data_IF_350066652292
#
_entry.id   IF_350066652292
#
_cell.length_a   1.000
_cell.length_b   1.000
_cell.length_c   1.000
_cell.angle_alpha   90.00
_cell.angle_beta   90.00
_cell.angle_gamma   90.00
#
_symmetry.space_group_name_H-M   'P 1'
#
loop_
_entity.id
_entity.type
_entity.pdbx_description
1 polymer ?
#
# COMPACT_ATOMS: atom_id res chain seq x y z
N UNK A 1 23.21 -4.96 4.22
CA UNK A 1 23.44 -5.81 5.37
C UNK A 1 23.23 -7.31 4.69
N UNK A 2 24.14 -7.79 4.53
CA UNK A 2 24.11 -9.03 3.57
C UNK A 2 24.54 -10.52 4.77
N UNK A 3 23.74 -10.41 5.72
CA UNK A 3 23.70 -11.48 6.95
C UNK A 3 22.40 -12.35 6.99
N UNK A 4 22.74 -13.47 6.97
CA UNK A 4 21.47 -14.50 7.53
C UNK A 4 21.05 -14.16 8.83
N UNK A 5 19.75 -13.99 8.93
CA UNK A 5 19.00 -13.82 10.56
C UNK A 5 19.13 -15.62 10.82
N UNK A 6 19.43 -15.13 12.47
CA UNK A 6 19.53 -16.52 12.82
C UNK A 6 18.92 -16.56 13.96
N UNK A 7 18.17 -15.49 14.36
CA UNK A 7 17.19 -15.93 15.77
C UNK A 7 16.53 -15.14 15.77
N UNK A 8 15.20 -15.11 16.69
CA UNK A 8 14.23 -14.01 16.85
C UNK A 8 14.39 -12.74 17.22
N UNK A 9 15.59 -12.96 18.18
CA UNK A 9 16.06 -11.41 18.62
C UNK A 9 16.62 -10.50 17.53
N UNK A 10 17.15 -11.31 16.44
CA UNK A 10 17.94 -10.57 15.68
C UNK A 10 16.87 -9.91 14.48
N UNK A 11 15.82 -11.15 14.18
CA UNK A 11 14.81 -10.49 13.56
C UNK A 11 14.23 -9.56 14.35
N UNK A 12 13.99 -9.13 15.42
CA UNK A 12 13.50 -8.01 16.35
C UNK A 12 13.97 -6.95 16.31
N UNK A 13 15.22 -7.36 16.39
CA UNK A 13 16.07 -6.07 16.39
C UNK A 13 16.12 -5.23 15.04
N UNK A 14 16.43 -5.97 13.96
CA UNK A 14 16.13 -5.82 12.71
C UNK A 14 14.80 -4.77 12.52
N UNK A 15 13.91 -5.08 12.76
CA UNK A 15 12.44 -4.82 12.69
C UNK A 15 12.45 -3.38 13.02
N UNK A 16 13.03 -2.98 14.41
CA UNK A 16 12.87 -1.99 15.01
C UNK A 16 13.85 -0.99 14.77
N UNK A 17 14.98 -1.23 14.43
CA UNK A 17 16.14 -0.35 13.46
C UNK A 17 15.02 0.24 11.97
N UNK A 18 14.56 -0.86 11.10
CA UNK A 18 13.29 -0.44 10.12
C UNK A 18 12.78 0.40 10.78
N UNK A 19 12.10 0.03 11.96
CA UNK A 19 11.22 1.41 12.04
C UNK A 19 11.60 2.53 12.25
N UNK A 20 12.70 2.76 13.10
CA UNK A 20 13.20 3.64 13.37
C UNK A 20 14.02 4.43 12.58
N UNK A 21 14.27 3.80 11.09
CA UNK A 21 15.06 4.11 10.11
C UNK A 21 13.75 5.14 9.04
N UNK A 22 12.70 4.45 9.18
CA UNK A 22 11.63 5.22 8.67
C UNK A 22 10.87 6.11 8.92
N UNK A 23 11.07 6.07 10.54
CA UNK A 23 10.55 7.40 11.34
C UNK A 23 11.33 8.54 11.39
N UNK A 24 12.61 8.21 11.23
CA UNK A 24 13.76 9.44 11.00
C UNK A 24 14.05 9.85 9.59
N UNK A 25 13.40 8.84 8.45
CA UNK A 25 13.57 9.04 6.95
C UNK A 25 13.07 10.63 6.42
N UNK A 26 13.45 11.25 5.77
CA UNK A 26 13.29 12.57 5.34
C UNK A 26 11.73 12.79 5.29
N UNK A 27 11.04 11.38 4.44
CA UNK A 27 9.61 11.34 4.46
C UNK A 27 8.77 11.75 5.82
N UNK A 28 9.27 11.70 6.81
CA UNK A 28 8.06 12.22 7.99
C UNK A 28 7.75 13.71 7.61
N UNK A 29 6.03 13.69 7.35
CA UNK A 29 5.89 15.29 7.12
C UNK A 29 6.01 15.50 5.54
N UNK A 30 6.06 14.26 4.99
CA UNK A 30 5.81 14.18 3.36
C UNK A 30 4.15 13.86 2.70
N UNK A 31 3.72 14.41 2.11
CA UNK A 31 2.16 13.96 1.65
C UNK A 31 2.71 12.70 1.10
N UNK A 32 2.02 11.59 1.87
CA UNK A 32 2.20 10.33 0.95
C UNK A 32 1.11 9.78 -0.26
N UNK A 33 2.05 9.59 -1.00
CA UNK A 33 1.84 9.49 -2.26
C UNK A 33 1.23 7.52 -2.86
N UNK A 34 0.73 6.51 -2.79
CA UNK A 34 0.56 5.62 -3.16
C UNK A 34 0.12 5.52 -4.07
N UNK A 35 0.69 4.73 -5.45
CA UNK A 35 0.51 4.47 -6.63
C UNK A 35 -0.03 2.34 -6.82
N UNK A 36 -1.00 2.14 -7.23
CA UNK A 36 -1.72 0.99 -7.09
C UNK A 36 -0.65 -0.14 -8.07
N UNK A 37 0.30 -1.22 -7.96
CA UNK A 37 1.15 -1.87 -8.77
C UNK A 37 0.24 -3.11 -8.77
N UNK A 38 -1.02 -3.21 -8.71
CA UNK A 38 -2.01 -4.83 -8.36
C UNK A 38 -1.79 -4.97 -10.46
N UNK A 39 -1.95 -6.39 -10.88
CA UNK A 39 -2.17 -6.76 -11.53
C UNK A 39 -2.60 -5.66 -13.07
N UNK A 40 -4.17 -5.77 -12.40
CA UNK A 40 -4.82 -4.97 -13.07
C UNK A 40 -4.32 -3.50 -13.36
N UNK A 41 -4.04 -3.10 -12.45
CA UNK A 41 -3.77 -1.38 -12.93
C UNK A 41 -2.33 -1.40 -13.66
N UNK A 42 -1.67 -2.29 -13.70
CA UNK A 42 -0.06 -2.35 -14.48
C UNK A 42 -0.75 -2.64 -15.80
N UNK A 43 -1.56 -3.65 -15.80
CA UNK A 43 -2.41 -3.75 -17.44
C UNK A 43 -2.71 -3.04 -17.88
N UNK A 44 -3.37 -1.28 -17.10
CA UNK A 44 -4.34 -0.65 -17.66
C UNK A 44 -3.50 0.69 -17.46
N UNK A 45 -1.68 0.36 -17.15
CA UNK A 45 -0.53 1.53 -17.33
C UNK A 45 -0.21 2.28 -16.48
N UNK A 46 -0.69 1.69 -14.86
CA UNK A 46 -0.02 2.34 -13.82
C UNK A 46 1.57 2.71 -13.65
N UNK A 47 2.09 1.91 -14.55
CA UNK A 47 3.69 2.05 -14.48
C UNK A 47 4.02 3.34 -15.29
N UNK A 48 3.43 3.88 -16.44
CA UNK A 48 3.47 5.14 -17.21
C UNK A 48 3.07 6.10 -16.02
N UNK A 49 1.81 6.39 -15.67
CA UNK A 49 0.84 6.86 -14.84
C UNK A 49 2.32 6.95 -13.44
N UNK A 50 3.13 6.31 -12.75
CA UNK A 50 3.66 6.32 -12.04
C UNK A 50 5.10 7.26 -12.09
N UNK A 51 5.72 6.60 -13.54
CA UNK A 51 6.90 7.45 -14.19
C UNK A 51 6.29 8.87 -14.40
N UNK A 52 5.47 9.48 -15.04
CA UNK A 52 4.78 10.65 -15.29
C UNK A 52 5.02 11.13 -14.43
N UNK A 53 4.44 10.66 -12.90
CA UNK A 53 4.14 11.14 -11.81
C UNK A 53 5.31 11.80 -11.56
N UNK A 54 6.56 10.83 -10.74
CA UNK A 54 7.72 11.61 -10.98
C UNK A 54 8.17 12.35 -11.35
N UNK A 55 8.16 11.99 -12.88
CA UNK A 55 9.04 13.35 -14.15
C UNK A 55 8.21 14.96 -13.78
N UNK A 56 7.05 14.85 -13.35
CA UNK A 56 6.42 16.14 -13.39
C UNK A 56 6.44 16.56 -11.31
N UNK A 57 6.85 15.70 -10.42
CA UNK A 57 7.22 16.41 -9.36
C UNK A 57 8.48 16.07 -9.59
N UNK A 58 9.55 16.03 -9.97
CA UNK A 58 11.03 16.49 -10.18
C UNK A 58 10.94 17.89 -10.65
N UNK A 59 10.05 18.35 -12.33
CA UNK A 59 9.94 19.29 -12.88
C UNK A 59 9.24 20.66 -12.32
N UNK A 60 8.05 19.99 -11.29
CA UNK A 60 7.73 21.09 -9.96
C UNK A 60 8.53 21.15 -8.73
N UNK A 61 9.84 20.83 -8.22
CA UNK A 61 10.72 20.62 -6.94
C UNK A 61 9.88 20.09 -5.98
N UNK A 62 8.92 19.22 -6.04
CA UNK A 62 7.89 18.94 -4.88
C UNK A 62 8.09 17.53 -4.84
N UNK A 63 9.99 16.89 -5.05
CA UNK A 63 10.17 15.60 -4.53
C UNK A 63 10.45 15.43 -2.91
N UNK A 64 10.84 16.75 -2.73
CA UNK A 64 11.17 16.86 -0.88
C UNK A 64 10.40 16.95 -0.11
N UNK A 65 8.90 16.80 -0.73
CA UNK A 65 7.53 17.33 -0.20
C UNK A 65 6.80 15.99 0.04
N UNK A 66 6.88 15.10 -1.21
CA UNK A 66 6.12 14.00 -1.02
C UNK A 66 7.47 12.64 -1.53
N UNK A 67 5.84 11.54 -0.42
CA UNK A 67 6.47 10.17 -0.18
C UNK A 67 5.75 9.55 -1.27
N UNK A 68 6.45 9.40 -2.70
CA UNK A 68 5.77 8.18 -3.25
C UNK A 68 6.06 6.92 -3.24
N UNK A 69 5.04 5.91 -3.27
CA UNK A 69 5.44 4.85 -2.92
C UNK A 69 4.57 3.76 -3.58
N UNK A 70 5.22 2.76 -4.52
CA UNK A 70 4.62 1.86 -5.19
C UNK A 70 3.82 0.81 -3.93
N UNK A 71 2.57 0.44 -3.97
CA UNK A 71 1.84 -0.31 -3.31
C UNK A 71 1.50 -1.41 -3.95
N UNK A 72 0.98 -2.95 -2.92
CA UNK A 72 0.31 -3.67 -3.74
C UNK A 72 -1.29 -3.16 -3.86
N UNK A 73 -2.56 -4.15 -3.93
CA UNK A 73 -3.73 -3.83 -4.90
C UNK A 73 -4.51 -3.09 -3.68
N UNK A 74 -4.81 -2.12 -4.26
CA UNK A 74 -5.92 -0.80 -3.29
C UNK A 74 -7.43 -1.16 -3.35
N UNK A 75 -7.47 -2.30 -4.40
CA UNK A 75 -8.69 -2.95 -4.48
C UNK A 75 -9.92 -2.65 -4.92
N UNK A 76 -10.21 -1.55 -5.88
CA UNK A 76 -11.40 -1.20 -6.73
C UNK A 76 -10.64 -1.16 -8.16
N UNK A 77 -10.51 -2.52 -8.78
CA UNK A 77 -9.66 -3.08 -10.07
C UNK A 77 -10.58 -2.08 -11.25
N UNK A 78 -11.36 -2.12 -11.29
CA UNK A 78 -12.40 -1.30 -12.25
C UNK A 78 -12.09 0.29 -12.46
N UNK A 79 -11.67 0.79 -11.64
CA UNK A 79 -11.08 2.26 -11.52
C UNK A 79 -9.70 2.27 -11.80
N UNK A 80 -8.85 1.25 -12.61
CA UNK A 80 -7.57 1.07 -12.71
C UNK A 80 -7.34 2.02 -13.69
N UNK A 81 -5.93 3.06 -13.71
CA UNK A 81 -5.05 2.77 -12.51
C UNK A 81 -5.90 3.49 -11.93
N UNK A 82 -4.94 3.49 -10.39
CA UNK A 82 -5.32 3.98 -9.24
C UNK A 82 -4.17 4.77 -8.32
N UNK A 83 -4.40 5.81 -7.80
CA UNK A 83 -3.55 6.61 -6.79
C UNK A 83 -4.37 6.96 -5.79
N UNK A 84 -3.57 6.75 -4.37
CA UNK A 84 -4.28 7.51 -3.02
C UNK A 84 -3.04 8.79 -2.93
N UNK A 85 -3.41 9.88 -3.27
CA UNK A 85 -2.65 11.00 -3.07
C UNK A 85 -3.09 11.94 -1.39
N UNK A 86 -2.14 11.45 -0.85
CA UNK A 86 -2.18 12.18 0.60
C UNK A 86 -3.52 10.93 1.20
N UNK A 87 -4.93 11.91 1.55
CA UNK A 87 -6.05 10.77 1.70
C UNK A 87 -6.91 10.74 0.46
N UNK A 88 -6.71 11.23 -0.70
CA UNK A 88 -7.81 10.88 -1.73
C UNK A 88 -7.67 10.20 -2.67
N UNK A 89 -8.58 9.37 -3.09
CA UNK A 89 -8.12 8.45 -4.00
C UNK A 89 -8.62 9.03 -5.50
N UNK A 90 -8.06 8.77 -6.44
CA UNK A 90 -8.09 8.85 -7.90
C UNK A 90 -8.24 7.89 -8.41
N UNK A 91 -8.91 7.62 -9.48
CA UNK A 91 -9.14 6.60 -10.52
C UNK A 91 -9.14 6.98 -12.14
N UNK A 92 -9.10 5.71 -12.77
CA UNK A 92 -9.37 6.00 -14.54
C UNK A 92 -7.87 7.00 -14.61
N UNK A 93 -6.41 6.96 -13.71
CA UNK A 93 -5.60 7.81 -14.08
C UNK A 93 -5.10 7.51 -15.36
N UNK A 94 -4.22 8.53 -16.03
CA UNK A 94 -3.45 8.46 -17.19
C UNK A 94 -2.50 9.05 -17.05
N UNK A 95 -1.20 9.18 -17.65
CA UNK A 95 0.05 10.08 -17.70
C UNK A 95 -0.18 11.66 -17.47
N UNK A 96 -1.21 11.89 -18.49
CA UNK A 96 -1.56 13.48 -18.86
C UNK A 96 -2.20 13.65 -17.53
N UNK A 97 -2.47 13.05 -16.92
CA UNK A 97 -3.07 13.57 -15.51
C UNK A 97 -2.55 14.11 -14.25
N UNK A 98 -0.92 13.22 -14.24
CA UNK A 98 0.06 13.61 -13.51
C UNK A 98 0.39 15.14 -13.35
N UNK A 99 0.92 15.70 -14.29
CA UNK A 99 0.99 17.17 -14.39
C UNK A 99 0.03 18.32 -13.74
N UNK A 100 -1.51 17.81 -13.62
CA UNK A 100 -2.78 18.57 -12.72
C UNK A 100 -2.56 18.02 -11.03
N UNK A 101 -2.26 17.08 -11.09
CA UNK A 101 -2.16 16.09 -9.34
C UNK A 101 -1.45 17.08 -9.18
N UNK A 102 -0.02 16.68 -9.47
CA UNK A 102 1.44 17.62 -9.12
C UNK A 102 0.91 19.26 -8.64
N UNK A 103 0.48 19.67 -9.82
CA UNK A 103 0.16 21.64 -9.63
C UNK A 103 -0.81 21.70 -8.92
N UNK A 104 -2.16 20.93 -8.50
CA UNK A 104 -3.24 21.41 -8.30
C UNK A 104 -3.44 20.67 -6.64
N UNK A 105 -3.30 19.29 -6.79
CA UNK A 105 -3.16 18.96 -5.37
C UNK A 105 -1.87 18.62 -4.77
N UNK A 106 -1.30 18.70 -5.42
CA UNK A 106 0.27 18.10 -4.20
C UNK A 106 0.89 19.54 -3.91
N UNK A 107 0.43 20.57 -5.42
CA UNK A 107 1.07 22.32 -5.12
C UNK A 107 0.27 22.78 -4.39
N UNK A 108 -0.85 23.11 -3.91
CA UNK A 108 -2.06 23.73 -3.96
C UNK A 108 -2.74 23.58 -2.86
N UNK A 109 -2.68 21.97 -2.65
CA UNK A 109 -3.76 21.58 -1.45
C UNK A 109 -5.38 21.48 -2.31
N UNK A 110 -5.68 21.58 -3.65
CA UNK A 110 -6.93 21.52 -4.16
C UNK A 110 -7.16 20.17 -5.11
N UNK A 111 -7.76 19.17 -4.21
CA UNK A 111 -8.59 18.14 -5.18
C UNK A 111 -8.65 18.22 -6.50
N UNK A 112 -7.86 17.71 -7.47
CA UNK A 112 -8.70 17.24 -8.88
C UNK A 112 -9.93 16.38 -9.00
N UNK A 113 -10.93 17.29 -9.09
CA UNK A 113 -12.81 16.87 -8.61
C UNK A 113 -12.67 15.79 -9.47
N UNK A 114 -12.22 15.68 -10.85
CA UNK A 114 -12.67 15.00 -12.30
C UNK A 114 -12.47 13.78 -12.16
N UNK A 115 -10.88 13.44 -11.50
CA UNK A 115 -10.61 12.19 -10.88
C UNK A 115 -10.74 11.50 -9.71
N UNK A 116 -11.24 12.50 -9.01
CA UNK A 116 -11.62 11.59 -7.21
C UNK A 116 -13.20 10.84 -7.90
N UNK A 117 -12.67 9.74 -6.79
CA UNK A 117 -14.26 8.83 -6.90
C UNK A 117 -15.53 9.37 -6.63
N UNK A 118 -16.43 9.21 -7.70
CA UNK A 118 -17.91 9.30 -7.64
C UNK A 118 -18.64 7.93 -7.47
N UNK A 119 -19.61 8.53 -6.65
CA UNK A 119 -20.71 7.59 -5.82
C UNK A 119 -21.72 7.54 -7.72
N UNK A 120 -22.44 6.47 -7.36
CA UNK A 120 -23.58 6.34 -8.50
C UNK A 120 -24.62 7.65 -8.51
N UNK A 121 -24.66 8.69 -7.36
CA UNK A 121 -25.78 9.45 -7.16
C UNK A 121 -24.72 10.87 -7.96
N UNK A 122 -23.77 10.46 -8.03
CA UNK A 122 -22.85 11.48 -8.66
C UNK A 122 -21.68 12.42 -8.02
N UNK A 123 -22.10 12.20 -6.20
CA UNK A 123 -21.01 12.59 -5.45
C UNK A 123 -19.76 12.02 -5.19
N UNK A 124 -19.22 12.85 -5.16
CA UNK A 124 -17.54 13.15 -5.04
C UNK A 124 -17.25 12.34 -3.58
N UNK A 125 -16.53 11.35 -3.66
CA UNK A 125 -16.10 11.07 -2.40
C UNK A 125 -14.41 10.54 -2.41
N UNK A 126 -14.14 11.26 -1.78
CA UNK A 126 -12.77 11.77 -2.07
C UNK A 126 -11.62 10.85 -1.00
N UNK A 127 -12.17 10.55 -0.19
CA UNK A 127 -11.40 9.66 0.95
C UNK A 127 -11.56 8.28 0.51
N UNK A 128 -10.76 7.94 0.74
CA UNK A 128 -10.81 6.48 0.64
C UNK A 128 -11.85 5.12 1.31
N UNK A 129 -11.41 5.66 2.93
CA UNK A 129 -12.11 5.29 3.90
C UNK A 129 -13.68 5.40 3.92
N UNK A 130 -14.02 6.68 2.93
CA UNK A 130 -15.24 6.88 2.94
C UNK A 130 -16.37 5.76 1.82
N UNK A 131 -15.05 5.37 1.12
CA UNK A 131 -15.80 4.87 -0.29
C UNK A 131 -16.98 3.31 0.13
N UNK A 132 -17.81 3.22 -0.36
CA UNK A 132 -19.04 1.94 -0.32
C UNK A 132 -17.68 1.01 0.16
N UNK A 133 -17.17 0.71 -0.95
CA UNK A 133 -16.67 -0.71 -1.32
C UNK A 133 -15.33 -0.72 -0.09
N UNK A 134 -15.00 0.39 1.02
CA UNK A 134 -13.85 0.47 2.11
C UNK A 134 -14.78 0.01 3.27
N UNK A 135 -15.99 0.63 3.44
CA UNK A 135 -17.12 0.83 4.92
C UNK A 135 -17.22 -0.65 5.15
N UNK A 136 -17.61 -1.10 4.76
CA UNK A 136 -17.85 -2.59 5.04
C UNK A 136 -17.03 -4.04 4.88
N UNK A 137 -15.97 -3.71 4.84
CA UNK A 137 -14.64 -4.41 4.69
C UNK A 137 -14.00 -4.73 5.63
N UNK A 138 -13.95 -5.88 6.67
CA UNK A 138 -12.66 -5.74 7.79
C UNK A 138 -12.13 -6.77 6.70
N UNK A 139 -10.17 -6.36 6.33
CA UNK A 139 -9.61 -6.99 5.66
C UNK A 139 -8.73 -7.69 6.56
N UNK A 140 -8.27 -9.00 6.67
CA UNK A 140 -7.69 -10.04 7.87
C UNK A 140 -6.45 -10.21 6.94
N UNK A 141 -6.47 -11.02 5.52
CA UNK A 141 -5.58 -11.50 5.10
C UNK A 141 -4.83 -10.56 3.92
N UNK A 142 -5.67 -9.51 3.66
CA UNK A 142 -5.25 -8.53 2.42
C UNK A 142 -4.93 -7.29 3.30
N UNK A 143 -4.59 -6.94 4.84
CA UNK A 143 -4.46 -6.17 5.45
C UNK A 143 -3.63 -5.09 5.45
N UNK A 144 -2.62 -5.78 4.80
CA UNK A 144 -1.29 -4.93 4.15
C UNK A 144 -1.27 -4.44 2.66
N UNK A 145 -2.29 -5.15 1.73
CA UNK A 145 -2.24 -4.28 0.40
C UNK A 145 -3.25 -3.16 0.51
N UNK A 146 -2.11 -2.28 -0.47
CA UNK A 146 -2.60 -0.70 -0.31
C UNK A 146 -1.50 -0.03 0.89
N UNK A 147 -0.94 -0.67 1.82
CA UNK A 147 0.22 -0.34 2.43
C UNK A 147 1.38 -0.31 2.46
N UNK A 148 2.02 -1.67 2.09
CA UNK A 148 3.26 -2.03 1.78
C UNK A 148 3.62 -2.26 0.51
N UNK A 149 4.82 -1.62 0.16
CA UNK A 149 5.86 -2.35 -1.26
C UNK A 149 5.47 -3.63 -1.28
N UNK A 150 5.15 -4.65 -2.39
CA UNK A 150 5.52 -5.83 -2.38
C UNK A 150 7.29 -5.94 -2.91
N UNK A 151 7.59 -5.36 -3.45
CA UNK A 151 8.99 -5.47 -3.53
C UNK A 151 10.22 -4.97 -3.08
N UNK A 152 9.71 -5.17 -2.12
CA UNK A 152 10.69 -4.30 -0.73
C UNK A 152 10.15 -5.26 0.67
N UNK A 153 11.59 -5.62 0.81
CA UNK A 153 11.24 -6.96 1.95
C UNK A 153 11.20 -5.93 3.78
N UNK A 154 11.62 -4.95 3.32
CA UNK A 154 11.66 -4.12 4.61
C UNK A 154 10.76 -3.96 5.15
N UNK A 155 9.46 -3.67 4.04
CA UNK A 155 8.01 -2.73 4.47
C UNK A 155 7.39 -4.43 4.83
N UNK A 156 7.47 -5.05 4.47
CA UNK A 156 7.00 -6.51 5.30
C UNK A 156 7.45 -6.91 6.16
N UNK A 157 8.81 -6.94 6.70
CA UNK A 157 9.22 -6.74 7.80
C UNK A 157 9.06 -6.20 9.16
N UNK A 158 9.03 -4.73 8.35
CA UNK A 158 8.24 -3.67 9.76
C UNK A 158 6.79 -3.92 9.95
N UNK A 159 5.38 -4.42 8.95
CA UNK A 159 4.28 -5.05 9.40
C UNK A 159 4.27 -6.10 9.51
N UNK A 160 5.35 -6.28 10.73
CA UNK A 160 5.24 -7.86 11.69
C UNK A 160 5.38 -9.15 10.36
N UNK A 161 6.03 -9.11 9.35
CA UNK A 161 6.40 -10.45 8.51
C UNK A 161 7.33 -11.66 8.77
N UNK A 162 6.88 -12.52 8.82
CA UNK A 162 7.97 -13.28 9.09
C UNK A 162 7.61 -13.47 10.42
N UNK A 163 7.03 -12.92 11.57
CA UNK A 163 7.06 -13.11 12.89
C UNK A 163 6.44 -14.72 13.29
N UNK A 164 5.38 -14.72 12.80
CA UNK A 164 4.44 -16.24 13.17
C UNK A 164 5.44 -17.36 12.87
N UNK A 165 6.33 -17.36 11.42
CA UNK A 165 7.35 -17.97 11.02
C UNK A 165 8.10 -18.44 11.87
N UNK A 166 8.80 -16.97 12.60
CA UNK A 166 10.05 -17.39 13.24
C UNK A 166 9.67 -17.89 14.98
N UNK A 167 7.96 -17.49 15.32
CA UNK A 167 7.82 -18.59 16.38
C UNK A 167 7.57 -19.73 16.35
N UNK A 168 7.06 -20.24 15.25
CA UNK A 168 6.72 -21.68 14.53
C UNK A 168 8.35 -22.45 14.63
N UNK A 169 9.44 -21.58 14.58
CA UNK A 169 10.66 -22.64 14.18
C UNK A 169 11.20 -22.13 15.68
N UNK A 170 11.32 -21.68 16.73
CA UNK A 170 11.67 -21.27 17.66
C UNK A 170 10.89 -22.55 18.58
N UNK A 171 9.34 -22.69 18.60
CA UNK A 171 9.16 -23.60 19.45
C UNK A 171 9.34 -25.02 18.92
N UNK A 172 9.44 -25.12 18.14
CA UNK A 172 10.17 -26.97 17.65
C UNK A 172 8.82 -27.31 17.89
N UNK A 173 7.75 -27.38 17.40
CA UNK A 173 6.84 -28.07 17.51
C UNK A 173 5.77 -28.23 16.72
N UNK A 174 6.25 -28.99 15.93
CA UNK A 174 5.23 -29.22 14.40
C UNK A 174 3.69 -29.54 14.59
N UNK A 175 3.70 -30.44 15.91
CA UNK A 175 1.89 -31.01 16.13
C UNK A 175 1.25 -29.55 16.55
N UNK A 176 1.62 -28.60 17.22
CA UNK A 176 1.35 -27.15 17.60
C UNK A 176 0.77 -26.72 16.04
N UNK A 177 1.22 -26.39 15.24
CA UNK A 177 1.04 -25.99 13.86
C UNK A 177 -0.03 -26.73 12.92
N UNK A 178 0.02 -27.85 13.47
CA UNK A 178 -1.11 -28.95 12.90
C UNK A 178 -2.24 -28.97 13.45
N UNK A 179 -2.47 -28.56 14.83
CA UNK A 179 -3.27 -28.67 15.63
C UNK A 179 -3.90 -26.68 15.23
N UNK A 180 -3.06 -26.13 15.06
CA UNK A 180 -3.29 -24.74 14.85
C UNK A 180 -4.48 -24.53 13.60
N UNK A 181 -3.78 -25.40 12.36
CA UNK A 181 -4.58 -25.56 11.16
C UNK A 181 -5.87 -26.31 10.81
N UNK A 182 -5.71 -27.07 12.30
CA UNK A 182 -7.43 -28.19 11.79
C UNK A 182 -8.26 -26.83 12.79
N UNK A 183 -7.84 -26.07 13.80
CA UNK A 183 -9.07 -24.96 14.44
C UNK A 183 -9.14 -24.06 13.41
N UNK A 184 -8.48 -23.26 12.56
CA UNK A 184 -8.78 -22.29 11.90
C UNK A 184 -9.48 -22.55 10.39
N UNK A 185 -9.74 -23.95 10.27
CA UNK A 185 -10.80 -24.31 9.23
C UNK A 185 -11.32 -23.05 7.96
N UNK A 186 -10.14 -23.17 7.30
CA UNK A 186 -10.18 -21.84 6.56
C UNK A 186 -10.71 -22.31 5.29
N UNK A 187 -10.73 -23.13 4.68
CA UNK A 187 -11.03 -24.41 3.90
C UNK A 187 -12.67 -24.40 3.37
N UNK A 188 -13.21 -24.43 4.24
CA UNK A 188 -15.12 -24.32 3.98
C UNK A 188 -15.15 -22.86 3.89
N UNK A 189 -14.63 -22.36 4.49
CA UNK A 189 -14.63 -20.82 4.07
C UNK A 189 -14.30 -19.95 2.83
N UNK A 190 -13.43 -20.15 2.51
CA UNK A 190 -12.96 -20.05 0.77
C UNK A 190 -13.72 -20.79 -0.28
N UNK A 191 -14.11 -21.91 -0.05
CA UNK A 191 -15.24 -22.58 -0.45
C UNK A 191 -17.50 -21.93 -0.93
N UNK A 192 -17.47 -21.21 -0.32
CA UNK A 192 -18.29 -20.81 0.04
C UNK A 192 -18.40 -19.12 -0.24
N UNK A 193 -17.32 -18.49 -0.75
CA UNK A 193 -17.14 -17.31 -1.25
C UNK A 193 -17.05 -17.40 -3.07
#
# INVERSE_FOLDING_TARGET
>A
MSGRLASLEELAALREQLRNEQAAAPSAGRIPVRICMGASCIASGAVAVRQSLEEELAAAGLEGRVALKDVGCLGPCSGGPVAVVGDVFYEHLQPEHCAEIVRAHLGKGQIVERLAHRRPDGRIVSRMEDMEFFRRQTKIVLGRCGRIDPQRIDDTLIEGGYQALAGVLDAHDPEAVLREMELVDIAPTLARA
#
